data_IF_325824332965
#
_entry.id   IF_325824332965
#
_cell.length_a   1.000
_cell.length_b   1.000
_cell.length_c   1.000
_cell.angle_alpha   90.00
_cell.angle_beta   90.00
_cell.angle_gamma   90.00
#
_symmetry.space_group_name_H-M   'P 1'
#
loop_
_entity.id
_entity.type
_entity.pdbx_description
1 polymer ?
#
# COMPACT_ATOMS: atom_id res chain seq x y z
N UNK A 1 -19.90 -2.59 4.69
CA UNK A 1 -20.73 -2.30 5.64
C UNK A 1 -22.18 -2.86 4.66
N UNK A 2 -22.87 -3.65 4.63
CA UNK A 2 -23.94 -3.95 3.34
C UNK A 2 -24.98 -4.07 4.80
N UNK A 3 -26.40 -3.58 3.76
CA UNK A 3 -27.55 -3.79 4.24
C UNK A 3 -28.16 -4.94 4.18
N UNK A 4 -29.66 -4.76 4.91
CA UNK A 4 -30.47 -6.19 4.42
C UNK A 4 -30.64 -6.39 2.68
N UNK A 5 -30.72 -5.10 2.18
CA UNK A 5 -31.00 -4.89 0.53
C UNK A 5 -29.94 -5.12 -0.20
N UNK A 6 -28.40 -5.15 0.56
CA UNK A 6 -27.40 -5.29 -0.35
C UNK A 6 -26.67 -4.09 -0.49
N UNK A 7 -26.98 -2.81 -0.49
CA UNK A 7 -26.50 -1.47 -0.68
C UNK A 7 -25.46 -1.30 0.67
N UNK A 8 -24.42 -0.66 -0.35
CA UNK A 8 -23.24 0.05 0.69
C UNK A 8 -23.66 0.94 1.51
N UNK A 9 -23.48 0.56 2.32
CA UNK A 9 -23.88 1.96 3.68
C UNK A 9 -22.48 2.31 4.39
N UNK A 10 -21.40 2.17 4.08
CA UNK A 10 -20.11 2.70 4.71
C UNK A 10 -19.64 3.99 4.31
N UNK A 11 -19.47 5.05 4.90
CA UNK A 11 -19.12 6.37 4.89
C UNK A 11 -17.93 6.10 3.55
N UNK A 12 -16.77 5.46 4.05
CA UNK A 12 -16.08 5.22 3.38
C UNK A 12 -14.83 3.78 3.29
N UNK A 13 -14.27 3.47 2.54
CA UNK A 13 -14.03 1.75 2.91
C UNK A 13 -11.96 2.35 3.09
N UNK A 14 -11.58 2.08 4.02
CA UNK A 14 -10.32 2.65 4.34
C UNK A 14 -9.68 1.48 3.83
N UNK A 15 -8.14 2.91 3.25
CA UNK A 15 -7.29 1.80 2.71
C UNK A 15 -6.52 0.82 3.26
N UNK A 16 -6.08 -0.19 3.24
CA UNK A 16 -5.54 -1.38 3.69
C UNK A 16 -3.61 -0.52 3.31
N UNK A 17 -2.93 -0.91 4.02
CA UNK A 17 -1.55 -0.63 4.21
C UNK A 17 -0.98 -2.05 3.16
N UNK A 18 0.28 -1.52 2.47
CA UNK A 18 0.47 -2.13 1.39
C UNK A 18 1.85 -3.72 2.23
N UNK A 19 2.21 -2.70 3.29
CA UNK A 19 3.22 -3.58 4.00
C UNK A 19 2.88 -5.03 5.02
N UNK A 20 1.73 -4.10 5.68
CA UNK A 20 1.32 -4.71 6.98
C UNK A 20 -0.61 -5.54 6.78
N UNK A 21 -0.81 -4.78 5.44
CA UNK A 21 -2.60 -5.25 5.45
C UNK A 21 -2.98 -5.09 6.18
N UNK A 22 -2.71 -4.43 7.37
CA UNK A 22 -3.31 -3.53 8.52
C UNK A 22 -4.47 -2.51 7.44
N UNK A 23 -5.41 -2.08 8.86
CA UNK A 23 -6.34 -1.16 7.96
C UNK A 23 -5.52 0.41 8.52
N UNK A 24 -5.61 1.50 7.87
CA UNK A 24 -4.98 2.30 8.14
C UNK A 24 -5.75 3.97 8.87
N UNK A 25 -5.53 4.33 10.38
CA UNK A 25 -6.50 4.63 10.79
C UNK A 25 -6.18 6.20 10.31
N UNK A 26 -7.25 7.36 10.49
CA UNK A 26 -7.31 8.77 9.32
C UNK A 26 -5.87 9.10 10.47
N UNK A 27 -6.13 9.08 11.90
CA UNK A 27 -5.37 10.14 12.79
C UNK A 27 -3.37 10.20 12.11
N UNK A 28 -3.26 8.60 11.87
CA UNK A 28 -1.73 8.28 11.36
C UNK A 28 -1.23 8.90 9.32
N UNK A 29 -0.95 10.41 9.91
CA UNK A 29 -0.84 10.34 8.06
C UNK A 29 -0.07 9.60 7.66
N UNK A 30 -0.76 8.38 6.44
CA UNK A 30 -0.28 7.74 5.68
C UNK A 30 0.35 8.16 4.60
N UNK A 31 1.92 8.13 4.43
CA UNK A 31 2.79 8.45 3.33
C UNK A 31 2.32 7.72 2.03
N UNK A 32 1.59 8.04 1.30
CA UNK A 32 1.15 7.47 0.51
C UNK A 32 2.38 7.08 -0.62
N UNK A 33 3.19 6.41 -1.30
CA UNK A 33 4.20 6.13 -2.19
C UNK A 33 3.82 5.76 -3.50
N UNK A 34 3.94 6.27 -4.86
CA UNK A 34 3.68 5.35 -6.46
C UNK A 34 4.89 5.43 -6.52
N UNK A 35 4.94 3.85 -7.11
CA UNK A 35 6.54 3.55 -7.98
C UNK A 35 5.83 3.30 -9.22
N UNK A 36 6.85 3.74 -10.54
CA UNK A 36 6.30 4.58 -11.93
C UNK A 36 7.19 3.06 -12.30
N UNK A 37 6.79 2.60 -13.10
CA UNK A 37 7.33 1.48 -14.34
C UNK A 37 7.81 2.76 -15.59
N UNK A 38 8.69 1.76 -15.90
CA UNK A 38 9.69 3.11 -17.02
C UNK A 38 8.99 2.26 -18.41
N UNK A 39 7.74 2.11 -18.54
CA UNK A 39 7.21 1.39 -19.91
C UNK A 39 6.53 3.18 -20.53
N UNK A 40 6.19 3.11 -21.81
CA UNK A 40 5.78 4.13 -22.80
C UNK A 40 4.39 4.44 -22.09
N UNK A 41 3.42 3.51 -21.36
CA UNK A 41 2.21 3.64 -20.86
C UNK A 41 1.71 4.34 -19.81
N UNK A 42 3.48 4.01 -18.64
CA UNK A 42 3.89 5.02 -17.35
C UNK A 42 2.40 5.01 -16.15
N UNK A 43 2.65 3.40 -16.32
CA UNK A 43 1.52 3.16 -15.49
C UNK A 43 1.97 3.61 -13.61
N UNK A 44 1.15 3.90 -13.16
CA UNK A 44 1.66 4.46 -11.63
C UNK A 44 1.05 3.09 -10.53
N UNK A 45 1.74 2.41 -9.79
CA UNK A 45 1.06 1.27 -8.76
C UNK A 45 1.07 2.25 -7.55
N UNK A 46 -0.13 2.86 -6.84
CA UNK A 46 0.11 3.70 -5.61
C UNK A 46 0.44 2.32 -3.97
N UNK A 47 1.23 2.52 -4.16
CA UNK A 47 1.68 1.98 -2.55
C UNK A 47 1.74 2.52 -1.22
N UNK A 48 0.79 2.16 0.27
CA UNK A 48 0.61 2.87 0.99
C UNK A 48 1.40 2.01 2.10
N UNK A 49 2.28 3.30 2.73
CA UNK A 49 3.31 3.27 3.84
C UNK A 49 2.43 3.69 4.82
N UNK A 50 2.20 3.19 6.32
CA UNK A 50 1.87 3.92 7.49
C UNK A 50 3.23 4.46 8.36
N UNK A 51 2.92 5.45 8.68
CA UNK A 51 3.91 6.37 9.44
C UNK A 51 4.78 4.75 11.20
N UNK A 52 3.75 4.11 11.64
CA UNK A 52 4.37 3.03 12.15
C UNK A 52 5.77 2.26 12.15
N UNK A 53 5.44 2.10 10.37
CA UNK A 53 6.54 0.99 9.71
C UNK A 53 7.71 1.72 9.74
N UNK A 54 7.67 2.91 9.29
CA UNK A 54 8.41 4.02 9.43
C UNK A 54 9.40 4.46 10.77
N UNK A 55 8.60 4.71 11.76
CA UNK A 55 9.22 4.56 12.84
C UNK A 55 9.75 3.43 13.13
N UNK A 56 9.69 2.03 12.81
CA UNK A 56 10.10 0.84 13.22
C UNK A 56 11.57 0.62 12.51
N UNK A 57 12.04 1.24 11.72
CA UNK A 57 12.71 1.61 10.52
C UNK A 57 13.00 0.21 9.55
N UNK A 58 11.48 -0.29 9.37
CA UNK A 58 11.45 -1.63 8.55
C UNK A 58 11.32 -1.13 7.21
N UNK A 59 10.71 0.04 6.86
CA UNK A 59 9.68 0.97 5.56
C UNK A 59 11.04 0.40 4.57
N UNK A 60 12.16 0.22 4.58
CA UNK A 60 12.90 -0.68 3.10
C UNK A 60 12.94 -1.57 3.06
N UNK A 61 12.74 -2.89 4.06
CA UNK A 61 13.04 -4.13 3.71
C UNK A 61 11.03 -4.32 3.24
N UNK A 62 10.33 -3.53 3.40
CA UNK A 62 8.93 -3.34 2.93
C UNK A 62 8.91 -3.23 1.69
N UNK A 63 9.69 -2.36 1.49
CA UNK A 63 9.87 -1.97 -0.23
C UNK A 63 10.30 -2.85 -1.19
N UNK A 64 11.54 -3.19 -0.45
CA UNK A 64 12.17 -4.50 -1.50
C UNK A 64 11.39 -5.28 -1.83
N UNK A 65 10.18 -5.85 -0.33
CA UNK A 65 9.77 -7.26 -0.86
C UNK A 65 8.86 -6.92 -1.82
N UNK A 66 8.11 -6.30 -1.57
CA UNK A 66 7.08 -5.78 -2.70
C UNK A 66 7.26 -5.23 -3.66
N UNK A 67 8.37 -4.73 -4.24
CA UNK A 67 9.09 -4.91 -5.28
C UNK A 67 9.43 -5.74 -6.20
N UNK A 68 10.07 -7.10 -5.60
CA UNK A 68 10.42 -8.18 -6.08
C UNK A 68 9.38 -8.98 -6.22
N UNK A 69 7.71 -8.77 -5.69
CA UNK A 69 6.90 -9.33 -5.52
C UNK A 69 5.78 -8.62 -7.25
N UNK A 70 6.20 -7.31 -7.62
CA UNK A 70 6.07 -6.91 -8.24
C UNK A 70 6.58 -7.54 -9.39
N UNK A 71 8.11 -7.87 -9.35
CA UNK A 71 8.73 -8.26 -10.89
C UNK A 71 9.49 -7.39 -10.69
N UNK A 72 10.01 -5.79 -10.27
CA UNK A 72 10.35 -4.63 -10.65
C UNK A 72 12.30 -5.18 -10.15
N UNK A 73 12.06 -5.53 -8.89
CA UNK A 73 13.44 -6.15 -8.57
C UNK A 73 13.93 -7.46 -9.00
N UNK A 74 15.18 -7.88 -9.51
CA UNK A 74 15.69 -9.41 -9.82
C UNK A 74 15.71 -9.53 -8.41
N UNK A 75 15.43 -10.69 -8.00
CA UNK A 75 16.18 -11.67 -7.12
C UNK A 75 17.60 -11.70 -7.11
N UNK A 76 18.60 -10.93 -6.33
CA UNK A 76 19.85 -11.14 -6.38
C UNK A 76 19.73 -12.87 -5.49
N UNK A 77 20.04 -14.26 -6.29
CA UNK A 77 19.90 -15.42 -5.58
C UNK A 77 18.73 -15.45 -5.02
#
# INVERSE_FOLDING_TARGET
MENDRGEIVDLYVPRKCSATNRITVPSSCPSQRSTRTITPLQEREPRLLPGFVRTMGESDDFINRLAQRNGLLKNSR
#
